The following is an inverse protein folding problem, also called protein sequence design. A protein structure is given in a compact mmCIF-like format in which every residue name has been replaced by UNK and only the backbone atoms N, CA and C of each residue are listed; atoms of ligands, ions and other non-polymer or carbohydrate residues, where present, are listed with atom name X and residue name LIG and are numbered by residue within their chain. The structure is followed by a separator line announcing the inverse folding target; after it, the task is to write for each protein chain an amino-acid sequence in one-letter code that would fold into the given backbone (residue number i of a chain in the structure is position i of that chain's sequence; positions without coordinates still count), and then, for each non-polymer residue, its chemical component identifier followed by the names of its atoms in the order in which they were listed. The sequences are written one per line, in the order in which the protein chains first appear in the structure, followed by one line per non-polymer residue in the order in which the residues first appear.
data_IF_932329681971
#
_entry.id   IF_932329681971
#
_cell.length_a   1.000
_cell.length_b   1.000
_cell.length_c   1.000
_cell.angle_alpha   90.00
_cell.angle_beta   90.00
_cell.angle_gamma   90.00
#
_symmetry.space_group_name_H-M   'P 1'
#
loop_
_entity.id
_entity.type
_entity.pdbx_description
1 polymer ?
#
# COMPACT_ATOMS: atom_id res chain seq x y z
N UNK A 1 18.17 -42.57 14.21
CA UNK A 1 17.44 -41.30 12.88
C UNK A 1 16.31 -42.24 12.78
N UNK A 2 15.86 -43.68 12.59
CA UNK A 2 14.92 -44.52 11.93
C UNK A 2 14.10 -44.70 13.05
N UNK A 3 14.35 -45.48 14.39
CA UNK A 3 13.80 -45.29 15.87
C UNK A 3 13.09 -44.37 16.33
N UNK A 4 13.40 -43.16 15.81
CA UNK A 4 12.81 -42.09 16.40
C UNK A 4 11.53 -41.36 16.18
N UNK A 5 11.61 -41.86 14.27
CA UNK A 5 9.95 -41.64 14.17
C UNK A 5 9.08 -42.72 14.10
N UNK A 6 9.98 -43.94 14.60
CA UNK A 6 8.84 -45.19 14.64
C UNK A 6 7.98 -45.29 16.48
N UNK A 7 8.66 -44.04 16.94
CA UNK A 7 8.59 -43.80 18.48
C UNK A 7 7.06 -42.48 18.61
N UNK A 8 7.34 -42.15 17.65
CA UNK A 8 5.99 -40.71 17.55
C UNK A 8 5.31 -41.27 16.10
N UNK A 9 3.99 -41.87 16.22
CA UNK A 9 3.26 -41.58 15.28
C UNK A 9 3.15 -40.49 14.79
N UNK A 10 3.47 -39.13 13.89
CA UNK A 10 2.81 -38.26 13.86
C UNK A 10 1.29 -38.58 13.27
N UNK A 11 0.47 -37.90 14.50
CA UNK A 11 -0.76 -38.40 14.32
C UNK A 11 -1.35 -37.44 13.32
N UNK A 12 -2.28 -38.08 12.28
CA UNK A 12 -2.31 -37.72 11.14
C UNK A 12 -3.20 -36.84 11.60
N UNK A 13 -4.11 -36.66 12.00
CA UNK A 13 -5.16 -35.29 12.98
C UNK A 13 -4.05 -34.12 13.31
N UNK A 14 -2.63 -34.54 13.90
CA UNK A 14 -1.92 -33.38 14.10
C UNK A 14 -1.28 -32.49 12.74
N UNK A 15 -1.01 -33.38 12.01
CA UNK A 15 -0.68 -33.05 10.69
C UNK A 15 -1.41 -31.73 10.18
N UNK A 16 -3.17 -32.48 10.04
CA UNK A 16 -3.87 -31.78 8.81
C UNK A 16 -4.41 -30.61 9.81
N UNK A 17 -4.32 -30.62 11.03
CA UNK A 17 -4.72 -29.44 12.06
C UNK A 17 -3.15 -28.74 11.44
N UNK A 18 -2.21 -28.87 11.53
CA UNK A 18 -0.83 -27.95 11.38
C UNK A 18 -1.14 -27.37 9.82
N UNK A 19 -1.97 -28.38 8.80
CA UNK A 19 -1.57 -28.31 7.56
C UNK A 19 -2.78 -27.12 7.23
N UNK A 20 -3.73 -27.27 7.86
CA UNK A 20 -4.97 -25.90 7.92
C UNK A 20 -4.70 -24.75 8.70
N UNK A 21 -3.88 -24.58 9.83
CA UNK A 21 -3.27 -23.36 10.22
C UNK A 21 -2.39 -22.68 9.53
N UNK A 22 -1.45 -23.26 8.82
CA UNK A 22 -0.66 -22.61 7.55
C UNK A 22 -1.42 -22.44 6.55
N UNK A 23 -2.35 -22.70 6.33
CA UNK A 23 -3.06 -22.59 4.84
C UNK A 23 -3.54 -21.21 5.37
N UNK A 24 -4.59 -21.16 6.87
CA UNK A 24 -5.40 -19.88 7.06
C UNK A 24 -4.34 -19.18 7.46
N UNK A 25 -3.22 -19.03 8.06
CA UNK A 25 -2.28 -18.35 8.03
C UNK A 25 -1.55 -17.30 6.60
N UNK A 26 -1.39 -18.10 5.26
CA UNK A 26 -0.97 -17.96 4.00
C UNK A 26 -1.77 -17.25 3.45
N UNK A 27 -4.15 -17.48 3.69
CA UNK A 27 -4.79 -16.87 3.18
C UNK A 27 -4.57 -15.39 3.49
N UNK A 28 -4.58 -15.54 4.97
CA UNK A 28 -4.65 -13.89 5.57
C UNK A 28 -3.40 -13.27 4.87
N UNK A 29 -1.78 -13.39 5.13
CA UNK A 29 -0.94 -12.89 4.57
C UNK A 29 -1.28 -12.62 2.96
N UNK A 30 -1.81 -13.39 2.52
CA UNK A 30 -2.37 -13.07 0.90
C UNK A 30 -3.04 -11.91 1.06
N UNK A 31 -4.15 -12.11 1.82
CA UNK A 31 -5.14 -10.49 1.94
C UNK A 31 -4.36 -9.42 2.59
N UNK A 32 -3.41 -9.60 3.36
CA UNK A 32 -2.42 -8.29 3.81
C UNK A 32 -1.73 -8.00 2.44
N UNK A 33 -1.58 -8.58 1.54
CA UNK A 33 -0.69 -8.32 0.43
C UNK A 33 -1.66 -7.62 -0.52
N UNK A 34 -2.75 -8.41 -0.45
CA UNK A 34 -3.69 -8.10 -1.58
C UNK A 34 -4.20 -6.25 -1.91
N UNK A 35 -4.41 -6.25 0.08
CA UNK A 35 -5.11 -4.96 -0.11
C UNK A 35 -4.23 -4.18 0.22
N UNK A 36 -2.73 -4.17 0.56
CA UNK A 36 -1.57 -2.97 0.26
C UNK A 36 -1.64 -2.81 -1.20
N UNK A 37 -1.78 -3.76 -2.34
CA UNK A 37 -1.17 -3.12 -3.45
C UNK A 37 -2.33 -3.13 -4.16
N UNK A 38 -3.79 -2.97 -3.68
CA UNK A 38 -4.88 -2.63 -4.02
C UNK A 38 -4.83 -0.81 -3.76
N UNK A 39 -4.57 -0.35 -1.94
CA UNK A 39 -4.19 0.53 -2.06
C UNK A 39 -3.34 1.62 -2.28
N UNK A 40 -1.84 0.75 -2.39
CA UNK A 40 -0.90 1.67 -3.05
C UNK A 40 -1.07 2.00 -4.38
N UNK A 41 -2.12 1.33 -5.61
CA UNK A 41 -2.36 1.56 -6.57
C UNK A 41 -3.57 2.79 -6.83
N UNK A 42 -4.48 2.89 -6.04
CA UNK A 42 -5.66 3.99 -5.98
C UNK A 42 -4.55 5.07 -5.55
N UNK A 43 -3.88 5.26 -4.32
CA UNK A 43 -2.69 6.50 -4.57
C UNK A 43 -2.14 6.76 -5.31
N UNK A 44 -1.23 6.36 -5.93
CA UNK A 44 -1.08 6.03 -7.25
C UNK A 44 -1.88 6.64 -8.44
N UNK A 45 -2.80 6.01 -8.90
CA UNK A 45 -3.69 6.53 -9.41
C UNK A 45 -4.01 8.27 -9.48
N UNK A 46 -4.50 8.41 -7.82
CA UNK A 46 -4.53 9.45 -7.35
C UNK A 46 -3.76 11.25 -7.98
N UNK A 47 -2.48 10.62 -7.29
CA UNK A 47 -1.27 11.21 -7.76
C UNK A 47 -1.46 11.87 -9.42
N UNK A 48 -1.08 10.56 -9.66
CA UNK A 48 -1.07 10.67 -11.46
C UNK A 48 -2.31 12.04 -11.95
N UNK A 49 -3.70 11.54 -11.26
CA UNK A 49 -4.89 12.26 -11.69
C UNK A 49 -4.41 13.90 -11.59
N UNK A 50 -4.34 14.36 -9.94
CA UNK A 50 -3.99 15.67 -9.73
C UNK A 50 -2.86 16.48 -9.98
N UNK A 51 -2.16 15.42 -10.34
CA UNK A 51 -0.40 16.08 -11.32
C UNK A 51 -0.79 16.72 -12.34
N UNK A 52 -1.76 15.68 -13.30
CA UNK A 52 -2.19 16.15 -14.78
C UNK A 52 -3.31 16.95 -14.66
N UNK A 53 -4.19 17.16 -13.57
CA UNK A 53 -5.16 18.20 -13.58
C UNK A 53 -4.85 19.53 -13.15
N UNK A 54 -3.28 19.45 -12.29
CA UNK A 54 -2.72 20.98 -11.86
C UNK A 54 -2.17 21.17 -12.99
N UNK A 55 -1.20 20.31 -14.11
CA UNK A 55 -0.90 20.91 -14.81
C UNK A 55 -1.40 21.33 -16.10
N UNK A 56 -2.62 20.78 -16.27
CA UNK A 56 -3.78 21.27 -17.25
C UNK A 56 -3.83 22.58 -16.67
N UNK A 57 -4.03 23.21 -15.41
CA UNK A 57 -4.36 24.30 -14.96
C UNK A 57 -3.22 25.58 -15.29
N UNK A 58 -2.20 24.66 -15.39
CA UNK A 58 -0.79 25.58 -15.41
C UNK A 58 -0.72 25.97 -17.14
N UNK A 59 -1.06 25.69 -17.98
CA UNK A 59 -1.22 25.17 -19.77
C UNK A 59 -2.42 26.34 -19.65
N UNK A 60 -3.11 26.81 -19.27
CA UNK A 60 -4.05 27.70 -20.18
C UNK A 60 -3.59 28.92 -20.04
N UNK A 61 -4.23 29.32 -20.94
CA UNK A 61 -4.06 31.11 -21.31
C UNK A 61 -4.72 31.82 -20.07
N UNK A 62 -3.14 32.62 -20.12
CA UNK A 62 -3.53 33.58 -18.47
C UNK A 62 -3.66 35.01 -19.28
N UNK A 63 -4.62 36.32 -18.59
CA UNK A 63 -4.87 37.32 -19.20
C UNK A 63 -3.72 38.11 -18.57
N UNK A 64 -3.12 37.92 -17.62
CA UNK A 64 -2.22 39.07 -17.49
C UNK A 64 -0.90 38.65 -17.09
N UNK A 65 0.19 39.27 -17.31
CA UNK A 65 1.77 38.38 -16.68
C UNK A 65 1.60 37.94 -15.69
N UNK A 66 0.87 39.15 -14.22
CA UNK A 66 0.85 38.40 -12.92
C UNK A 66 -0.07 37.43 -12.69
N UNK A 67 -0.72 36.40 -13.27
CA UNK A 67 -1.47 35.61 -13.75
C UNK A 67 -0.51 34.49 -14.03
N UNK A 68 0.41 34.37 -14.28
CA UNK A 68 1.84 33.49 -14.99
C UNK A 68 2.35 33.63 -13.28
N UNK A 69 2.89 34.30 -12.85
CA UNK A 69 4.06 34.29 -11.55
C UNK A 69 2.88 33.69 -10.67
N UNK A 70 1.86 33.95 -10.51
CA UNK A 70 1.08 33.41 -9.52
C UNK A 70 0.97 31.79 -9.95
N UNK A 71 0.49 31.65 -11.18
CA UNK A 71 0.26 30.02 -11.27
C UNK A 71 1.54 29.29 -11.34
N UNK A 72 2.62 29.69 -11.32
CA UNK A 72 4.06 29.19 -11.15
C UNK A 72 4.15 28.89 -9.30
N UNK A 73 3.58 30.03 -8.59
CA UNK A 73 3.94 29.38 -7.24
C UNK A 73 2.81 29.33 -6.70
N UNK A 74 1.23 28.80 -7.32
CA UNK A 74 0.50 27.83 -6.37
C UNK A 74 0.63 26.93 -6.93
N UNK A 75 1.63 26.36 -8.27
CA UNK A 75 1.62 25.00 -8.55
C UNK A 75 2.78 24.81 -7.73
N UNK A 76 3.86 25.00 -7.15
CA UNK A 76 4.83 25.01 -6.40
C UNK A 76 4.27 24.91 -5.18
N UNK A 77 3.69 25.22 -4.22
CA UNK A 77 2.96 25.07 -2.91
C UNK A 77 2.54 23.70 -3.55
N UNK A 78 1.23 23.73 -4.25
CA UNK A 78 0.79 22.46 -4.55
C UNK A 78 1.10 20.96 -4.69
N UNK A 79 2.72 21.17 -5.61
CA UNK A 79 3.59 19.98 -5.68
C UNK A 79 3.93 19.57 -4.37
N UNK A 80 4.33 20.43 -3.09
CA UNK A 80 5.15 20.05 -1.96
C UNK A 80 3.92 19.38 -0.65
N UNK A 81 2.72 20.04 -1.31
CA UNK A 81 1.29 19.95 -0.44
C UNK A 81 0.80 17.98 -1.23
N UNK A 82 1.24 17.75 -2.34
CA UNK A 82 0.68 16.53 -3.06
C UNK A 82 1.74 15.33 -2.90
N UNK A 83 3.08 15.75 -2.75
CA UNK A 83 4.14 14.96 -2.23
C UNK A 83 3.87 14.69 -0.88
N UNK A 84 3.79 16.17 0.23
CA UNK A 84 3.44 15.15 1.55
C UNK A 84 2.10 14.35 1.87
N UNK A 85 1.07 14.94 1.01
CA UNK A 85 -0.06 13.99 0.91
C UNK A 85 -0.13 12.33 0.37
N UNK A 86 0.56 12.60 -0.67
CA UNK A 86 1.29 10.91 -0.65
C UNK A 86 1.72 9.81 -0.09
N UNK A 87 2.99 10.76 0.63
CA UNK A 87 3.60 10.43 1.40
C UNK A 87 3.07 9.90 2.81
N UNK A 88 2.31 10.37 3.08
CA UNK A 88 1.62 10.15 4.28
C UNK A 88 0.32 8.81 4.09
N UNK A 89 -0.19 9.03 2.91
CA UNK A 89 -0.75 8.24 2.33
C UNK A 89 0.05 6.64 2.50
N UNK A 90 0.93 6.79 1.16
CA UNK A 90 1.52 5.28 1.80
C UNK A 90 2.42 5.14 3.12
N UNK A 91 2.87 6.06 3.75
CA UNK A 91 2.96 5.57 5.26
C UNK A 91 2.04 4.89 6.17
N UNK A 92 0.34 5.11 5.65
CA UNK A 92 -0.55 4.36 6.16
C UNK A 92 -0.40 3.53 5.93
N UNK A 93 -0.07 2.87 4.29
CA UNK A 93 -0.55 1.91 3.75
C UNK A 93 0.75 0.49 4.74
N UNK A 94 1.63 1.16 4.58
CA UNK A 94 3.45 0.20 5.36
C UNK A 94 2.58 0.08 6.80
N UNK A 95 2.27 1.24 7.40
CA UNK A 95 1.52 0.93 8.76
C UNK A 95 0.57 -0.12 9.07
N UNK A 96 -0.28 0.09 8.42
CA UNK A 96 -1.66 -1.29 8.28
C UNK A 96 -0.82 -2.64 7.87
N UNK A 97 0.00 -2.62 6.83
CA UNK A 97 0.31 -3.93 6.68
C UNK A 97 1.42 -4.47 8.01
N UNK A 98 1.96 -3.84 8.43
CA UNK A 98 2.29 -3.82 9.76
C UNK A 98 2.12 -4.21 10.74
N UNK A 99 0.92 -3.69 10.99
CA UNK A 99 0.21 -4.01 12.42
C UNK A 99 -0.86 -5.17 11.60
N UNK A 100 -1.27 -5.14 10.65
CA UNK A 100 -1.94 -6.85 10.07
C UNK A 100 -0.59 -7.77 10.44
N UNK A 101 0.19 -7.32 9.87
CA UNK A 101 1.23 -8.84 9.64
C UNK A 101 1.96 -9.20 11.38
N UNK A 102 1.40 -8.48 12.14
CA UNK A 102 1.58 -8.22 14.20
C UNK A 102 0.58 -9.43 14.34
N UNK A 103 -0.54 -8.96 14.19
CA UNK A 103 -1.82 -9.71 14.50
C UNK A 103 -2.00 -11.29 13.94
N UNK A 104 -0.96 -11.41 12.91
CA UNK A 104 -1.20 -12.54 12.28
C UNK A 104 -0.57 -13.31 13.17
N UNK A 105 0.69 -13.34 13.65
CA UNK A 105 1.89 -13.64 14.64
C UNK A 105 0.96 -14.33 15.99
#
# INVERSE_FOLDING_TARGET
MQDMMAAFPVDASAMQNVFKTQAAMAEKMSKVTLEAAEKSTEITAKWAKDTIARFGDLAKAKSEPTEYTKAATDFASAAAEMAAENLAAFAEVAKKVQMETVELM
#
